data_IF_839592998203
#
_entry.id   IF_839592998203
#
_cell.length_a   1.000
_cell.length_b   1.000
_cell.length_c   1.000
_cell.angle_alpha   90.00
_cell.angle_beta   90.00
_cell.angle_gamma   90.00
#
_symmetry.space_group_name_H-M   'P 1'
#
loop_
_entity.id
_entity.type
_entity.pdbx_description
1 polymer ?
#
# COMPACT_ATOMS: atom_id res chain seq x y z
N UNK A 1 35.69 26.64 24.51
CA UNK A 1 34.94 27.76 24.15
C UNK A 1 34.32 27.15 22.86
N UNK A 2 33.50 26.47 22.28
CA UNK A 2 33.48 25.77 20.82
C UNK A 2 32.45 26.12 20.13
N UNK A 3 32.21 27.32 19.84
CA UNK A 3 31.62 27.92 18.77
C UNK A 3 31.84 27.01 17.53
N UNK A 4 31.29 26.10 17.27
CA UNK A 4 30.98 25.56 15.98
C UNK A 4 29.39 25.86 15.32
N UNK A 5 29.68 26.94 14.44
CA UNK A 5 28.54 27.23 13.33
C UNK A 5 27.67 26.30 13.51
N UNK A 6 26.54 26.19 13.44
CA UNK A 6 25.13 25.63 13.45
C UNK A 6 25.33 25.95 11.72
N UNK A 7 25.37 27.31 10.98
CA UNK A 7 25.45 27.13 9.62
C UNK A 7 25.84 26.50 9.06
N UNK A 8 27.18 25.79 9.45
CA UNK A 8 28.07 24.70 8.80
C UNK A 8 27.25 23.47 8.65
N UNK A 9 26.24 22.91 9.70
CA UNK A 9 25.59 21.78 10.14
C UNK A 9 24.31 21.74 8.88
N UNK A 10 23.89 23.08 8.90
CA UNK A 10 22.19 22.74 8.32
C UNK A 10 22.75 23.29 6.63
N UNK A 11 23.72 23.94 6.31
CA UNK A 11 24.72 23.32 5.01
C UNK A 11 24.63 22.02 4.60
N UNK A 12 25.73 21.38 5.46
CA UNK A 12 25.66 19.55 5.08
C UNK A 12 24.06 18.82 5.06
N UNK A 13 22.95 19.28 5.82
CA UNK A 13 21.89 18.81 6.27
C UNK A 13 21.21 19.23 4.38
N UNK A 14 21.62 20.24 4.10
CA UNK A 14 20.80 20.72 2.68
C UNK A 14 21.46 20.28 1.48
N UNK A 15 23.07 20.37 1.25
CA UNK A 15 23.53 19.28 0.11
C UNK A 15 23.86 18.02 0.23
N UNK A 16 23.24 17.11 1.49
CA UNK A 16 23.23 15.88 1.33
C UNK A 16 21.93 15.44 0.57
N UNK A 17 21.07 16.67 0.15
CA UNK A 17 19.87 16.55 -1.30
C UNK A 17 20.50 16.49 -2.46
N UNK A 18 21.73 15.42 -2.34
CA UNK A 18 22.47 15.68 -3.64
C UNK A 18 21.92 14.72 -4.03
N UNK A 19 20.83 14.26 -5.03
CA UNK A 19 20.89 13.45 -6.19
C UNK A 19 20.95 12.09 -5.70
N UNK A 20 19.88 10.85 -5.77
CA UNK A 20 20.10 9.76 -5.86
C UNK A 20 20.56 8.74 -4.52
N UNK A 21 20.98 9.33 -3.18
CA UNK A 21 20.70 8.31 -2.31
C UNK A 21 20.14 7.39 -1.98
N UNK A 22 19.89 6.48 -2.51
CA UNK A 22 19.49 4.91 -1.78
C UNK A 22 19.58 4.80 -0.67
N UNK A 23 18.14 4.95 -0.24
CA UNK A 23 17.96 4.66 1.44
C UNK A 23 17.97 3.07 1.51
N UNK A 24 18.46 2.71 2.76
CA UNK A 24 17.97 0.81 3.19
C UNK A 24 16.62 0.71 3.87
N UNK A 25 15.89 0.05 3.57
CA UNK A 25 14.30 -0.19 3.66
C UNK A 25 14.35 0.13 5.43
N UNK A 26 14.91 -0.53 6.12
CA UNK A 26 15.25 -0.31 7.85
C UNK A 26 14.99 1.16 8.16
N UNK A 27 15.84 1.91 7.38
CA UNK A 27 15.93 3.49 7.51
C UNK A 27 15.26 4.22 7.06
N UNK A 28 14.34 3.76 5.90
CA UNK A 28 13.21 5.09 5.21
C UNK A 28 11.81 5.27 5.67
N UNK A 29 12.01 6.19 6.45
CA UNK A 29 10.82 6.64 6.58
C UNK A 29 9.54 6.74 6.12
N UNK A 30 9.77 6.09 4.89
CA UNK A 30 8.36 6.11 4.13
C UNK A 30 8.06 4.65 4.34
N UNK A 31 9.21 3.58 4.46
CA UNK A 31 8.56 2.39 4.55
C UNK A 31 8.41 2.35 6.37
N UNK A 32 9.28 2.75 6.89
CA UNK A 32 8.44 2.51 8.87
C UNK A 32 6.87 3.32 8.84
N UNK A 33 6.77 4.83 8.28
CA UNK A 33 5.27 4.94 8.29
C UNK A 33 4.43 4.27 7.61
N UNK A 34 5.00 3.78 6.34
CA UNK A 34 3.57 2.53 5.52
C UNK A 34 3.72 1.47 6.68
N UNK A 35 4.61 0.41 7.07
CA UNK A 35 5.05 -0.27 8.54
C UNK A 35 4.10 -0.04 9.75
N UNK A 36 3.92 1.08 10.59
CA UNK A 36 3.11 1.61 11.60
C UNK A 36 1.82 1.53 11.15
N UNK A 37 1.23 2.36 9.98
CA UNK A 37 0.12 2.47 9.54
C UNK A 37 -0.88 0.76 8.69
N UNK A 38 0.34 0.06 8.60
CA UNK A 38 -0.26 -1.25 8.41
C UNK A 38 -0.18 -1.88 9.64
N UNK A 39 0.27 -1.80 10.76
CA UNK A 39 0.25 -2.68 11.99
C UNK A 39 -1.13 -2.32 12.58
N UNK A 40 -1.10 -1.02 12.74
CA UNK A 40 -2.27 0.20 13.45
C UNK A 40 -3.61 -0.30 12.30
N UNK A 41 -3.76 -0.89 11.44
CA UNK A 41 -5.07 -1.57 10.69
C UNK A 41 -5.39 -2.77 10.74
N UNK A 42 -4.36 -3.68 10.82
CA UNK A 42 -4.19 -5.24 11.67
C UNK A 42 -4.96 -4.90 13.07
N UNK A 43 -5.03 -4.48 14.14
CA UNK A 43 -5.26 -4.28 15.42
C UNK A 43 -6.75 -4.45 15.93
N UNK A 44 -7.95 -4.39 14.54
CA UNK A 44 -9.16 -4.37 14.52
C UNK A 44 -9.53 -3.21 15.55
N UNK A 45 -9.10 -2.47 15.50
CA UNK A 45 -9.39 -1.21 15.86
C UNK A 45 -10.47 -0.82 14.78
N UNK A 46 -11.87 0.08 14.82
CA UNK A 46 -12.49 0.45 13.87
C UNK A 46 -11.78 1.99 13.21
N UNK A 47 -11.14 1.25 12.23
CA UNK A 47 -10.14 3.28 11.94
C UNK A 47 -11.04 3.42 11.40
N UNK A 48 -10.59 5.01 11.61
CA UNK A 48 -11.38 6.17 10.32
C UNK A 48 -11.60 5.45 9.13
N UNK A 49 -12.57 5.93 8.14
CA UNK A 49 -11.97 5.83 7.00
C UNK A 49 -11.26 6.68 6.30
N UNK A 50 -10.97 7.59 6.82
CA UNK A 50 -9.94 8.46 6.86
C UNK A 50 -8.05 7.74 6.69
N UNK A 51 -8.33 6.50 7.36
CA UNK A 51 -7.04 6.07 7.79
C UNK A 51 -6.18 4.98 6.41
N UNK A 52 -7.37 4.02 6.04
CA UNK A 52 -7.53 3.85 5.16
C UNK A 52 -6.91 4.13 3.62
N UNK A 53 -7.21 5.49 3.51
CA UNK A 53 -7.05 5.79 2.14
C UNK A 53 -5.46 6.51 2.51
N UNK A 54 -5.23 6.90 3.86
CA UNK A 54 -3.81 7.41 4.12
C UNK A 54 -2.93 6.00 4.25
N UNK A 55 -3.46 4.81 4.68
CA UNK A 55 -2.08 3.58 4.40
C UNK A 55 -2.25 3.39 2.65
N UNK A 56 -2.93 3.56 1.70
CA UNK A 56 -3.17 2.99 0.42
C UNK A 56 -2.28 4.43 0.28
N UNK A 57 -2.73 5.78 0.44
CA UNK A 57 -1.53 6.58 -0.37
C UNK A 57 0.09 6.16 0.63
N UNK A 58 0.14 5.93 1.53
CA UNK A 58 1.54 5.74 1.86
C UNK A 58 2.32 4.51 1.31
N UNK A 59 1.30 3.53 1.00
CA UNK A 59 2.15 2.30 0.39
C UNK A 59 2.03 2.74 -1.05
N UNK A 60 1.04 3.87 -1.63
CA UNK A 60 2.21 3.57 -2.88
C UNK A 60 3.14 4.56 -3.12
N UNK A 61 3.44 5.50 -1.55
CA UNK A 61 4.80 6.39 -1.87
C UNK A 61 5.92 5.34 -1.78
N UNK A 62 5.93 4.22 -0.83
CA UNK A 62 6.58 3.29 -1.01
C UNK A 62 7.14 2.62 -1.78
N UNK A 63 6.07 2.04 -3.05
CA UNK A 63 5.58 1.42 -4.04
C UNK A 63 6.65 2.11 -5.53
N UNK A 64 6.69 3.21 -5.32
CA UNK A 64 6.96 4.66 -6.38
C UNK A 64 8.38 4.41 -6.01
N UNK A 65 8.93 4.93 -4.55
CA UNK A 65 10.73 5.34 -4.31
C UNK A 65 10.95 3.91 -4.62
N UNK A 66 10.81 2.52 -4.29
CA UNK A 66 10.95 1.20 -5.02
C UNK A 66 11.32 0.99 -6.17
N UNK A 67 10.36 1.86 -7.15
CA UNK A 67 10.56 1.49 -8.43
C UNK A 67 11.72 2.43 -8.64
N UNK A 68 11.81 3.67 -8.46
CA UNK A 68 12.82 4.62 -8.55
C UNK A 68 14.02 4.21 -8.14
N UNK A 69 14.35 2.99 -7.35
CA UNK A 69 15.50 2.52 -6.91
C UNK A 69 16.02 3.77 -5.76
N UNK A 70 15.02 4.38 -5.05
CA UNK A 70 15.38 4.74 -4.03
C UNK A 70 15.41 4.06 -2.59
N UNK A 71 14.61 3.14 -2.87
CA UNK A 71 14.51 2.04 -1.51
C UNK A 71 15.56 1.01 -1.48
N UNK A 72 16.53 0.58 -0.75
CA UNK A 72 16.99 -1.08 -1.13
C UNK A 72 16.43 -1.72 0.03
N UNK A 73 16.10 -2.72 -0.89
CA UNK A 73 15.13 -4.49 -0.08
C UNK A 73 16.74 -4.71 0.73
N UNK A 74 16.89 -5.85 1.26
CA UNK A 74 17.52 -7.26 1.38
C UNK A 74 16.96 -8.34 0.72
N UNK A 75 15.75 -8.15 0.75
CA UNK A 75 14.91 -9.39 -0.24
C UNK A 75 15.39 -9.64 -1.34
N UNK A 76 16.13 -10.67 -1.80
CA UNK A 76 16.61 -11.18 -3.21
C UNK A 76 15.76 -12.76 -3.33
N UNK A 77 14.91 -12.73 -4.38
CA UNK A 77 14.07 -13.82 -4.82
C UNK A 77 14.82 -15.24 -4.79
N UNK A 78 14.85 -16.67 -4.40
CA UNK A 78 15.64 -17.71 -5.14
C UNK A 78 15.92 -17.76 -7.15
N UNK A 79 14.57 -17.32 -6.93
CA UNK A 79 14.58 -17.32 -8.88
C UNK A 79 13.26 -15.84 -9.14
N UNK A 80 14.07 -15.52 -10.20
CA UNK A 80 13.18 -14.06 -10.72
C UNK A 80 11.84 -14.60 -10.88
N UNK A 81 11.68 -15.86 -11.69
CA UNK A 81 11.00 -16.34 -12.37
C UNK A 81 9.67 -16.72 -11.56
N UNK A 82 9.90 -16.98 -10.57
CA UNK A 82 8.84 -17.76 -9.27
C UNK A 82 8.63 -16.66 -8.42
N UNK A 83 7.14 -16.95 -8.12
CA UNK A 83 6.79 -16.23 -7.05
C UNK A 83 6.79 -17.11 -5.77
N UNK A 84 7.74 -16.18 -5.20
CA UNK A 84 8.31 -16.83 -3.40
C UNK A 84 7.81 -15.94 -2.50
N UNK A 85 7.00 -16.19 -1.41
CA UNK A 85 7.26 -15.25 -0.46
C UNK A 85 7.69 -16.27 0.76
N UNK A 86 8.28 -15.41 1.53
CA UNK A 86 9.11 -16.28 3.07
C UNK A 86 7.81 -16.63 4.18
N UNK A 87 8.07 -17.35 5.56
CA UNK A 87 6.76 -17.48 6.25
C UNK A 87 6.96 -15.98 6.97
N UNK A 88 5.88 -16.03 7.00
CA UNK A 88 5.38 -14.41 7.88
C UNK A 88 5.75 -14.04 8.87
N UNK A 89 6.62 -15.51 10.01
CA UNK A 89 7.14 -15.28 11.19
C UNK A 89 9.22 -14.88 10.45
N UNK A 90 9.05 -14.36 9.18
CA UNK A 90 10.66 -14.14 8.49
C UNK A 90 10.82 -12.76 8.85
N UNK A 91 11.61 -11.69 8.94
CA UNK A 91 12.21 -10.90 8.91
C UNK A 91 12.16 -10.03 7.57
N UNK A 92 11.87 -11.24 6.32
CA UNK A 92 12.49 -10.30 5.00
C UNK A 92 10.81 -10.57 4.73
N UNK A 93 9.58 -11.53 5.53
CA UNK A 93 8.58 -11.22 4.91
C UNK A 93 7.91 -9.55 4.46
N UNK A 94 7.82 -8.66 4.91
CA UNK A 94 7.55 -7.60 4.67
C UNK A 94 8.06 -6.99 3.29
N UNK A 95 9.22 -6.96 3.38
CA UNK A 95 10.63 -6.78 2.47
C UNK A 95 9.87 -7.62 1.08
N UNK A 96 9.68 -9.00 1.10
CA UNK A 96 9.75 -9.79 0.00
C UNK A 96 7.92 -9.82 -0.47
N UNK A 97 6.81 -9.29 0.66
CA UNK A 97 5.31 -8.46 -0.02
C UNK A 97 6.06 -7.07 -0.53
N UNK A 98 6.78 -6.25 -0.32
CA UNK A 98 6.71 -4.90 -0.93
C UNK A 98 7.59 -4.82 -3.06
N UNK A 99 8.56 -5.78 -2.79
CA UNK A 99 9.36 -5.76 -3.72
C UNK A 99 8.30 -6.92 -4.80
N UNK A 100 7.29 -7.63 -4.43
CA UNK A 100 6.95 -8.20 -5.78
C UNK A 100 5.29 -7.83 -5.62
N UNK A 101 4.69 -6.69 -4.72
CA UNK A 101 3.33 -6.36 -4.68
C UNK A 101 4.66 -4.43 -5.59
N UNK A 102 5.75 -4.39 -5.95
CA UNK A 102 6.23 -3.40 -6.76
C UNK A 102 6.40 -4.27 -7.98
N UNK A 103 6.46 -5.53 -8.12
CA UNK A 103 6.99 -6.00 -9.64
C UNK A 103 5.51 -6.21 -10.37
N UNK A 104 4.70 -6.51 -9.71
CA UNK A 104 2.62 -7.21 -10.24
C UNK A 104 2.13 -6.09 -9.90
N UNK A 105 2.70 -4.60 -9.58
CA UNK A 105 1.72 -3.76 -9.62
C UNK A 105 0.66 -3.77 -8.81
N UNK A 106 0.88 -4.79 -7.81
CA UNK A 106 -0.73 -4.90 -6.76
C UNK A 106 -0.52 -4.17 -5.50
N UNK A 107 -1.75 -4.48 -4.57
CA UNK A 107 -1.89 -4.40 -3.70
C UNK A 107 -1.20 -5.31 -2.50
N UNK A 108 -0.71 -5.40 -1.57
CA UNK A 108 -0.49 -6.42 -0.36
C UNK A 108 -1.49 -7.65 -0.34
N UNK A 109 -2.85 -6.96 -0.29
CA UNK A 109 -4.20 -7.95 0.02
C UNK A 109 -4.21 -8.95 -0.70
N UNK A 110 -3.84 -8.09 -2.56
CA UNK A 110 -4.42 -8.94 -3.51
C UNK A 110 -3.27 -10.02 -3.84
N UNK A 111 -1.96 -9.65 -3.69
CA UNK A 111 -0.61 -10.19 -3.96
C UNK A 111 -0.66 -11.94 -2.84
N UNK A 112 -1.58 -11.51 -1.49
CA UNK A 112 -1.32 -12.87 -0.36
C UNK A 112 -2.15 -13.56 -1.01
N UNK A 113 -3.51 -12.85 -1.67
CA UNK A 113 -4.56 -13.68 -2.03
C UNK A 113 -4.08 -14.51 -2.86
N UNK A 114 -3.44 -14.08 -4.12
CA UNK A 114 -3.13 -14.93 -5.43
C UNK A 114 -2.42 -16.17 -4.81
N UNK A 115 -1.08 -15.82 -3.83
CA UNK A 115 -0.16 -16.56 -3.67
C UNK A 115 -0.80 -17.65 -2.76
N UNK A 116 -2.24 -17.54 -2.23
CA UNK A 116 -2.74 -18.30 -1.34
C UNK A 116 -3.55 -19.56 -2.24
N UNK A 117 -4.31 -18.67 -3.25
CA UNK A 117 -4.70 -19.28 -4.48
C UNK A 117 -4.26 -20.15 -5.84
N UNK A 118 -2.74 -19.91 -5.57
CA UNK A 118 -1.68 -20.46 -6.72
C UNK A 118 -0.60 -21.39 -6.07
N UNK A 119 -0.22 -21.66 -5.16
CA UNK A 119 0.62 -21.98 -3.66
C UNK A 119 1.85 -21.64 -4.19
N UNK A 120 2.86 -22.37 -2.99
CA UNK A 120 4.04 -22.36 -3.51
C UNK A 120 4.70 -22.53 -4.88
N UNK A 121 5.83 -21.34 -5.43
CA UNK A 121 6.57 -21.47 -5.98
C UNK A 121 5.99 -21.22 -7.61
N UNK A 122 4.72 -20.55 -7.79
CA UNK A 122 4.10 -20.79 -9.21
C UNK A 122 4.85 -19.70 -9.88
N UNK A 123 4.99 -19.99 -11.01
CA UNK A 123 5.61 -19.03 -12.33
C UNK A 123 4.65 -17.68 -11.72
N UNK A 124 5.76 -16.33 -12.16
CA UNK A 124 5.51 -14.70 -12.07
C UNK A 124 4.41 -14.82 -13.28
N UNK A 125 4.65 -15.61 -14.21
CA UNK A 125 3.15 -15.05 -15.43
C UNK A 125 2.15 -15.33 -15.03
N UNK A 126 2.25 -16.78 -14.28
CA UNK A 126 0.80 -17.02 -13.45
C UNK A 126 0.51 -16.64 -12.34
N UNK A 127 1.29 -16.14 -11.91
CA UNK A 127 0.80 -14.52 -10.35
C UNK A 127 0.52 -13.46 -11.05
N UNK A 128 0.73 -13.29 -12.31
CA UNK A 128 0.31 -12.03 -13.25
C UNK A 128 -1.03 -11.89 -13.73
N UNK A 129 -1.26 -13.07 -14.04
CA UNK A 129 -2.71 -13.08 -14.33
C UNK A 129 -3.60 -13.57 -13.52
N UNK A 130 -3.36 -14.25 -12.48
CA UNK A 130 -4.16 -13.85 -11.30
C UNK A 130 -4.77 -12.64 -10.56
N UNK A 131 -3.27 -12.19 -10.33
CA UNK A 131 -3.36 -10.51 -9.95
C UNK A 131 -4.49 -9.83 -10.44
N UNK A 132 -4.12 -10.14 -11.82
CA UNK A 132 -4.54 -8.72 -12.74
C UNK A 132 -6.45 -9.48 -13.02
N UNK A 133 -6.86 -10.96 -12.34
CA UNK A 133 -7.88 -11.60 -12.53
C UNK A 133 -8.26 -10.63 -10.81
N UNK A 134 -7.91 -10.70 -10.20
CA UNK A 134 -8.26 -9.95 -8.66
C UNK A 134 -8.71 -8.96 -8.86
N UNK A 135 -7.71 -8.09 -9.34
CA UNK A 135 -7.83 -6.50 -9.39
C UNK A 135 -9.30 -6.45 -9.76
N UNK A 136 -9.41 -6.83 -11.04
CA UNK A 136 -10.81 -6.43 -11.73
C UNK A 136 -11.63 -7.35 -10.83
N UNK A 137 -12.01 -8.29 -9.76
CA UNK A 137 -12.89 -8.50 -9.10
C UNK A 137 -12.98 -7.83 -7.94
N UNK A 138 -12.10 -6.81 -7.42
CA UNK A 138 -12.32 -6.48 -6.26
C UNK A 138 -12.37 -4.70 -6.53
N UNK A 139 -12.59 -4.40 -8.30
CA UNK A 139 -13.06 -3.17 -8.68
C UNK A 139 -14.20 -3.28 -8.70
N UNK A 140 -15.16 -4.78 -9.61
CA UNK A 140 -16.36 -4.94 -9.81
C UNK A 140 -17.11 -4.94 -8.30
N UNK A 141 -16.44 -5.51 -6.93
CA UNK A 141 -17.13 -5.40 -5.74
C UNK A 141 -16.81 -4.21 -5.40
N UNK A 142 -16.14 -3.52 -4.96
CA UNK A 142 -16.25 -1.34 -4.84
C UNK A 142 -17.14 -0.80 -5.30
N UNK A 143 -17.55 -0.85 -7.21
CA UNK A 143 -18.21 -0.50 -7.82
C UNK A 143 -19.81 -1.15 -7.88
N UNK A 144 -20.08 -2.37 -7.37
CA UNK A 144 -21.57 -2.56 -6.65
C UNK A 144 -21.78 -2.31 -5.70
N UNK A 145 -20.80 -1.32 -4.53
CA UNK A 145 -21.26 -1.14 -3.37
C UNK A 145 -21.85 0.35 -3.81
N UNK A 146 -21.59 1.26 -4.75
CA UNK A 146 -22.10 2.38 -5.33
C UNK A 146 -23.67 2.20 -6.05
N UNK A 147 -23.50 0.94 -6.43
CA UNK A 147 -25.21 0.98 -7.08
C UNK A 147 -25.87 0.17 -6.14
N UNK A 148 -26.41 0.88 -5.29
CA UNK A 148 -27.41 0.75 -4.19
C UNK A 148 -28.96 0.17 -5.40
N UNK A 149 -29.97 -0.31 -4.84
CA UNK A 149 -31.30 -0.63 -6.03
C UNK A 149 -31.54 0.46 -5.96
N UNK A 150 -31.74 0.78 -7.17
CA UNK A 150 -32.53 1.44 -8.29
C UNK A 150 -34.31 0.69 -7.29
N UNK A 151 -34.27 1.94 -6.42
CA UNK A 151 -35.86 2.06 -6.48
C UNK A 151 -36.27 2.95 -7.49
N UNK A 152 -37.11 2.29 -8.39
CA UNK A 152 -37.60 3.39 -9.55
C UNK A 152 -39.21 3.77 -8.49
N UNK A 153 -39.51 4.90 -8.87
CA UNK A 153 -40.69 4.76 -8.86
C UNK A 153 -41.71 4.98 -7.46
N UNK A 154 -41.67 6.32 -6.63
CA UNK A 154 -42.90 6.94 -5.99
C UNK A 154 -42.21 8.49 -5.45
N UNK A 155 -43.08 9.44 -6.16
CA UNK A 155 -42.59 10.79 -5.88
C UNK A 155 -43.07 11.23 -4.45
N UNK A 156 -42.31 12.66 -3.83
CA UNK A 156 -42.82 13.01 -2.27
C UNK A 156 -44.02 13.42 -2.04
N UNK A 157 -44.17 12.58 -1.27
CA UNK A 157 -45.87 13.88 -0.45
C UNK A 157 -45.71 14.28 0.90
N UNK A 158 -45.21 15.16 0.89
CA UNK A 158 -44.68 16.00 1.96
C UNK A 158 -45.37 17.86 1.11
N UNK A 159 -46.61 17.77 1.29
CA UNK A 159 -47.56 18.46 1.68
C UNK A 159 -48.49 18.51 2.42
N UNK A 160 -48.41 19.26 3.34
CA UNK A 160 -49.71 19.88 4.25
C UNK A 160 -49.82 19.62 5.81
N UNK A 161 -49.10 20.56 6.84
CA UNK A 161 -49.79 21.46 7.60
C UNK A 161 -48.86 22.84 8.23
N UNK A 162 -49.11 23.33 7.26
CA UNK A 162 -48.75 25.17 8.00
C UNK A 162 -50.40 25.15 8.56
N UNK A 163 -50.50 25.64 9.63
CA UNK A 163 -51.98 26.46 10.46
C UNK A 163 -51.73 27.78 9.48
N UNK A 164 -53.02 27.97 8.96
CA UNK A 164 -53.72 29.55 8.36
C UNK A 164 -54.06 29.98 9.88
N UNK A 165 -53.03 31.29 9.73
CA UNK A 165 -53.98 32.64 10.32
C UNK A 165 -54.25 32.99 9.84
#
# INVERSE_FOLDING_TARGET
MANRSLKGMFVRLRDEVRLGDCVHYSDSDLALTWLVLFEVSTLHVALPPALEHVLEVAFQQVISALRADKIKIDYVPQSPQVLDLPNARSPLYMQALLYWCAKLDCSPHILVDAYSRLGRSSPVSQAFLMVSNLKQEDENRRGRSTRGPDRAGTMPVFLATLPAR
#
